data_IF_836008868091
#
_entry.id   IF_836008868091
#
_cell.length_a   1.000
_cell.length_b   1.000
_cell.length_c   1.000
_cell.angle_alpha   90.00
_cell.angle_beta   90.00
_cell.angle_gamma   90.00
#
_symmetry.space_group_name_H-M   'P 1'
#
loop_
_entity.id
_entity.type
_entity.pdbx_description
1 polymer ?
#
# COMPACT_ATOMS: atom_id res chain seq x y z
N UNK A 1 -10.04 -35.42 39.16
CA UNK A 1 -9.09 -34.85 38.54
C UNK A 1 -8.94 -34.27 37.14
N UNK A 2 -9.47 -33.65 36.23
CA UNK A 2 -9.32 -33.70 34.79
C UNK A 2 -8.96 -31.94 34.42
N UNK A 3 -7.54 -32.00 33.91
CA UNK A 3 -7.01 -31.44 33.54
C UNK A 3 -5.93 -31.28 32.24
N UNK A 4 -6.55 -30.47 31.58
CA UNK A 4 -5.76 -29.63 30.31
C UNK A 4 -5.03 -30.74 29.27
N UNK A 5 -5.55 -31.23 27.98
CA UNK A 5 -5.26 -31.54 26.95
C UNK A 5 -5.57 -30.60 25.93
N UNK A 6 -5.38 -29.42 25.69
CA UNK A 6 -5.57 -28.34 24.25
C UNK A 6 -4.76 -27.55 24.32
N UNK A 7 -4.25 -27.22 23.00
CA UNK A 7 -3.80 -26.05 22.54
C UNK A 7 -1.85 -26.75 21.92
N UNK A 8 -2.06 -27.73 20.95
CA UNK A 8 -0.72 -28.12 20.55
C UNK A 8 -0.71 -28.25 18.60
N UNK A 9 -1.92 -27.43 18.41
CA UNK A 9 -2.15 -27.83 16.83
C UNK A 9 -2.16 -26.70 15.96
N UNK A 10 -2.34 -25.56 16.15
CA UNK A 10 -2.65 -24.55 15.50
C UNK A 10 -1.28 -23.91 15.28
N UNK A 11 0.60 -23.65 15.60
CA UNK A 11 1.30 -23.37 15.32
C UNK A 11 1.97 -23.88 14.20
N UNK A 12 1.86 -25.19 14.00
CA UNK A 12 2.55 -25.72 12.67
C UNK A 12 1.95 -25.07 11.56
N UNK A 13 0.59 -25.17 11.30
CA UNK A 13 -0.45 -24.93 10.44
C UNK A 13 -0.19 -23.60 10.10
N UNK A 14 -0.35 -22.63 11.60
CA UNK A 14 0.11 -20.84 11.10
C UNK A 14 1.51 -20.85 10.43
N UNK A 15 2.61 -21.49 11.05
CA UNK A 15 3.94 -21.42 10.24
C UNK A 15 4.11 -21.95 9.05
N UNK A 16 3.57 -22.95 8.16
CA UNK A 16 3.64 -23.59 7.33
C UNK A 16 2.60 -22.54 6.18
N UNK A 17 1.50 -21.64 7.06
CA UNK A 17 0.61 -20.35 6.15
C UNK A 17 1.61 -19.37 5.98
N UNK A 18 2.67 -18.73 7.06
CA UNK A 18 3.19 -17.96 6.96
C UNK A 18 4.51 -18.47 5.80
N UNK A 19 5.26 -19.23 6.34
CA UNK A 19 6.40 -19.47 4.91
C UNK A 19 5.49 -19.43 3.59
N UNK A 20 4.57 -20.09 3.31
CA UNK A 20 4.07 -19.90 1.94
C UNK A 20 3.87 -18.71 1.49
N UNK A 21 3.63 -17.89 2.29
CA UNK A 21 2.74 -16.58 1.97
C UNK A 21 4.47 -15.73 2.08
N UNK A 22 5.45 -16.39 2.85
CA UNK A 22 6.60 -15.27 3.08
C UNK A 22 7.14 -15.57 1.42
N UNK A 23 7.17 -16.85 0.55
CA UNK A 23 7.14 -17.05 -0.95
C UNK A 23 6.70 -15.76 -1.80
N UNK A 24 5.63 -15.79 -1.56
CA UNK A 24 5.22 -14.65 -2.26
C UNK A 24 5.04 -13.19 -2.12
N UNK A 25 5.94 -12.57 -1.05
CA UNK A 25 6.32 -11.32 -0.76
C UNK A 25 7.37 -10.59 -1.96
N UNK A 26 8.14 -11.55 -2.89
CA UNK A 26 8.76 -11.16 -3.65
C UNK A 26 8.65 -10.55 -5.30
N UNK A 27 7.54 -11.22 -5.65
CA UNK A 27 7.17 -11.34 -6.75
C UNK A 27 5.65 -10.25 -6.81
N UNK A 28 5.35 -9.05 -5.84
CA UNK A 28 4.15 -8.46 -5.48
C UNK A 28 3.92 -7.36 -6.63
N UNK A 29 4.73 -7.30 -7.44
CA UNK A 29 4.57 -6.47 -8.74
C UNK A 29 3.83 -6.26 -10.36
N UNK A 30 3.36 -7.17 -10.26
CA UNK A 30 2.89 -7.44 -11.59
C UNK A 30 1.22 -8.30 -11.28
N UNK A 31 0.18 -7.61 -11.61
CA UNK A 31 -0.86 -8.07 -11.51
C UNK A 31 -1.35 -9.06 -12.37
N UNK A 32 -1.14 -10.35 -12.68
CA UNK A 32 -0.88 -11.89 -13.73
C UNK A 32 -2.38 -11.99 -13.94
N UNK A 33 -3.66 -11.89 -13.22
CA UNK A 33 -4.82 -12.19 -13.13
C UNK A 33 -5.52 -11.08 -13.32
N UNK A 34 -5.36 -9.80 -13.30
CA UNK A 34 -6.03 -8.88 -13.40
C UNK A 34 -7.08 -7.93 -12.06
N UNK A 35 -6.68 -8.45 -10.94
CA UNK A 35 -7.24 -8.59 -9.45
C UNK A 35 -6.84 -7.02 -8.68
N UNK A 36 -5.88 -6.40 -9.34
CA UNK A 36 -5.34 -5.20 -8.70
C UNK A 36 -6.42 -4.29 -8.68
N UNK A 37 -7.71 -4.21 -9.21
CA UNK A 37 -8.94 -3.43 -8.85
C UNK A 37 -9.04 -3.41 -7.78
N UNK A 38 -9.22 -4.93 -7.11
CA UNK A 38 -9.55 -5.05 -5.86
C UNK A 38 -9.05 -4.72 -4.74
N UNK A 39 -7.94 -5.44 -4.92
CA UNK A 39 -6.48 -4.58 -4.03
C UNK A 39 -7.03 -3.67 -3.83
N UNK A 40 -6.62 -3.20 -5.25
CA UNK A 40 -6.75 -1.01 -4.69
C UNK A 40 -8.23 -0.34 -3.88
N UNK A 41 -9.27 -1.09 -4.02
CA UNK A 41 -10.44 -0.73 -3.54
C UNK A 41 -10.11 -1.10 -2.22
N UNK A 42 -9.79 -2.42 -1.45
CA UNK A 42 -9.44 -2.40 -0.27
C UNK A 42 -8.55 -1.16 0.21
N UNK A 43 -7.46 -1.33 -0.27
CA UNK A 43 -6.08 -0.19 0.07
C UNK A 43 -6.52 1.62 0.20
N UNK A 44 -7.10 1.71 -0.69
CA UNK A 44 -7.96 3.10 -0.86
C UNK A 44 -8.99 3.29 0.37
N UNK A 45 -9.91 2.09 0.49
CA UNK A 45 -10.58 2.62 1.66
C UNK A 45 -10.30 2.43 3.27
N UNK A 46 -8.97 1.28 3.58
CA UNK A 46 -8.21 1.48 4.44
C UNK A 46 -7.48 2.26 4.82
N UNK A 47 -6.79 2.14 3.83
CA UNK A 47 -5.42 3.48 4.11
C UNK A 47 -5.73 4.29 3.24
N UNK A 48 -6.80 5.46 3.05
CA UNK A 48 -6.19 6.26 2.11
C UNK A 48 -5.23 7.05 2.23
N UNK A 49 -4.48 7.61 1.28
CA UNK A 49 -3.55 8.95 1.24
C UNK A 49 -1.73 7.91 1.38
N UNK A 50 -2.44 6.68 1.55
CA UNK A 50 -0.72 5.84 1.42
C UNK A 50 -0.50 5.33 0.19
N UNK A 51 1.00 5.52 0.05
CA UNK A 51 1.14 4.49 -1.26
C UNK A 51 2.49 3.64 -1.48
N UNK A 52 2.14 2.93 -1.88
CA UNK A 52 3.44 1.64 -1.89
C UNK A 52 4.70 2.23 -1.73
N UNK A 53 5.35 3.43 -2.82
CA UNK A 53 6.17 3.84 -2.88
C UNK A 53 6.72 5.02 -1.56
N UNK A 54 5.72 4.89 -0.50
CA UNK A 54 6.26 5.87 0.58
C UNK A 54 7.34 4.88 1.67
N UNK A 55 7.81 5.61 2.28
CA UNK A 55 8.92 4.36 3.45
C UNK A 55 8.40 4.94 5.01
N UNK A 56 8.63 6.68 5.14
CA UNK A 56 8.03 6.60 6.86
C UNK A 56 7.61 8.14 6.75
N UNK A 57 6.53 8.22 7.64
CA UNK A 57 5.80 9.02 7.94
C UNK A 57 6.05 10.66 8.31
N UNK A 58 7.58 10.73 8.82
CA UNK A 58 8.07 11.89 8.63
C UNK A 58 8.62 12.97 7.46
N UNK A 59 7.90 12.22 6.31
CA UNK A 59 8.38 12.89 4.58
C UNK A 59 7.03 13.38 4.51
N UNK A 60 5.59 13.27 5.36
CA UNK A 60 4.83 13.78 5.18
C UNK A 60 4.91 15.76 5.86
N UNK A 61 6.07 15.62 6.88
CA UNK A 61 6.41 16.72 7.24
C UNK A 61 7.91 17.50 6.21
N UNK A 62 8.48 17.24 6.00
CA UNK A 62 10.00 17.07 5.35
C UNK A 62 9.37 18.04 4.16
N UNK A 63 8.39 17.33 3.44
CA UNK A 63 8.11 17.82 2.04
C UNK A 63 7.66 19.09 1.72
N UNK A 64 6.43 19.10 3.08
CA UNK A 64 5.96 20.48 2.95
C UNK A 64 6.42 21.64 3.57
N UNK A 65 7.59 21.28 4.24
CA UNK A 65 8.56 22.22 4.88
C UNK A 65 9.57 22.66 3.65
N UNK A 66 9.82 22.01 3.10
CA UNK A 66 10.78 22.23 2.13
C UNK A 66 10.21 23.24 0.89
N UNK A 67 8.90 22.46 0.56
CA UNK A 67 8.11 23.38 -0.31
C UNK A 67 7.83 24.67 0.16
N UNK A 68 7.22 24.98 2.02
CA UNK A 68 7.05 26.35 2.27
C UNK A 68 8.15 27.08 2.23
N UNK A 69 9.64 26.28 2.35
CA UNK A 69 10.87 27.63 2.52
C UNK A 69 11.17 27.71 1.23
N UNK A 70 11.08 27.22 -0.10
CA UNK A 70 11.23 27.05 -1.52
C UNK A 70 10.04 28.88 -1.87
N UNK A 71 8.52 28.11 -1.43
CA UNK A 71 7.54 29.09 -1.66
C UNK A 71 7.78 30.59 -0.91
N UNK A 72 8.30 30.84 -0.21
CA UNK A 72 8.49 32.20 0.66
C UNK A 72 9.55 33.28 -0.04
N UNK A 73 10.47 32.23 -1.33
CA UNK A 73 11.36 33.09 -1.81
C UNK A 73 10.57 33.80 -3.34
N UNK A 74 9.42 33.41 -3.63
CA UNK A 74 8.68 33.95 -4.31
C UNK A 74 9.35 33.37 -5.60
N UNK A 75 10.02 32.80 -6.15
CA UNK A 75 10.93 32.48 -7.52
C UNK A 75 9.82 32.42 -8.62
N UNK A 76 10.07 32.07 -10.09
CA UNK A 76 9.19 31.83 -11.02
C UNK A 76 9.38 30.14 -10.64
N UNK A 77 8.14 29.92 -11.31
CA UNK A 77 7.81 27.97 -11.01
C UNK A 77 9.30 27.35 -11.45
N UNK A 78 10.00 27.82 -12.70
CA UNK A 78 10.83 26.72 -12.68
C UNK A 78 12.45 26.55 -12.02
N UNK A 79 12.39 27.94 -12.13
CA UNK A 79 13.89 27.94 -10.36
C UNK A 79 13.26 27.17 -9.20
N UNK A 80 12.06 28.01 -8.89
CA UNK A 80 11.57 27.20 -7.63
C UNK A 80 11.14 24.97 -7.40
N UNK A 81 11.56 25.03 -9.02
CA UNK A 81 11.04 23.56 -8.95
C UNK A 81 13.03 22.78 -8.68
N UNK A 82 13.87 23.77 -9.81
CA UNK A 82 15.15 23.26 -9.65
C UNK A 82 15.73 23.47 -7.74
N UNK A 83 14.89 24.57 -6.81
CA UNK A 83 15.78 24.84 -6.10
C UNK A 83 14.55 23.65 -4.76
N UNK A 84 13.82 23.33 -5.24
CA UNK A 84 13.14 22.36 -4.34
C UNK A 84 13.99 20.97 -4.45
N UNK A 85 14.35 20.83 -5.68
CA UNK A 85 15.26 19.43 -6.25
C UNK A 85 16.68 19.34 -5.33
N UNK A 86 17.10 20.66 -5.63
CA UNK A 86 18.12 20.75 -5.02
C UNK A 86 18.71 20.54 -3.41
N UNK A 87 17.11 21.03 -2.17
CA UNK A 87 16.97 21.10 -0.98
C UNK A 87 16.78 19.27 -0.47
N UNK A 88 15.62 18.98 -1.88
CA UNK A 88 15.73 17.07 -1.35
C UNK A 88 16.66 16.22 -1.32
N UNK A 89 17.49 16.71 -2.37
CA UNK A 89 19.35 16.17 -2.39
C UNK A 89 19.87 16.52 -1.17
N UNK A 90 19.88 18.21 -0.32
CA UNK A 90 20.39 18.18 0.69
C UNK A 90 19.72 17.23 1.65
N UNK A 91 18.42 16.85 1.62
CA UNK A 91 17.88 16.31 2.92
C UNK A 91 17.87 14.74 2.73
N UNK A 92 18.11 14.35 1.51
CA UNK A 92 19.08 12.74 0.95
C UNK A 92 20.15 12.53 1.99
N UNK A 93 21.05 13.72 1.38
CA UNK A 93 22.54 13.52 2.38
C UNK A 93 22.26 13.59 3.83
N UNK A 94 21.29 14.42 4.16
CA UNK A 94 21.19 14.97 5.85
C UNK A 94 20.37 13.40 6.49
N UNK A 95 19.50 13.13 5.86
CA UNK A 95 19.03 11.75 6.52
C UNK A 95 19.98 10.37 6.57
N UNK A 96 20.53 10.44 5.50
CA UNK A 96 22.06 9.56 5.60
C UNK A 96 23.22 9.48 6.33
N UNK A 97 23.35 11.25 6.97
CA UNK A 97 24.14 11.27 7.87
C UNK A 97 23.26 10.63 9.54
N UNK A 98 22.11 11.06 9.73
CA UNK A 98 21.63 10.93 10.53
C UNK A 98 20.75 9.60 10.92
N UNK A 99 21.00 8.61 9.98
CA UNK A 99 19.96 7.36 10.13
C UNK A 99 21.22 5.88 9.67
N UNK A 100 20.95 4.88 9.81
CA UNK A 100 21.50 4.15 9.19
C UNK A 100 20.93 3.75 7.87
N UNK A 101 20.29 4.95 7.03
CA UNK A 101 19.86 4.63 5.58
C UNK A 101 18.78 4.05 5.20
N UNK A 102 17.98 3.18 6.44
CA UNK A 102 16.79 2.07 6.27
C UNK A 102 15.79 3.40 6.19
N UNK A 103 14.96 3.34 5.36
CA UNK A 103 13.96 3.99 4.58
C UNK A 103 13.93 5.49 3.77
N UNK A 104 15.35 5.44 3.33
CA UNK A 104 15.62 7.40 2.73
C UNK A 104 15.55 6.45 1.68
N UNK A 105 14.78 7.57 0.69
CA UNK A 105 13.55 7.37 -0.24
C UNK A 105 15.77 8.21 -1.42
N UNK A 106 16.35 7.38 -2.52
CA UNK A 106 17.29 7.94 -3.10
C UNK A 106 18.27 7.50 -2.42
N UNK A 107 18.55 6.35 -1.33
CA UNK A 107 19.89 6.07 -0.56
C UNK A 107 20.87 5.65 -1.73
N UNK A 108 20.76 5.30 -2.52
CA UNK A 108 21.94 4.90 -4.12
C UNK A 108 21.64 6.11 -4.98
N UNK A 109 20.57 6.67 -5.51
CA UNK A 109 20.63 7.71 -6.35
C UNK A 109 20.78 9.01 -6.23
N UNK A 110 20.33 9.45 -5.05
CA UNK A 110 20.79 10.71 -4.02
C UNK A 110 19.83 12.03 -5.64
N UNK A 111 21.03 12.89 -5.99
CA UNK A 111 20.84 13.88 -7.00
C UNK A 111 20.17 13.14 -8.10
N UNK A 112 20.43 11.63 -8.24
CA UNK A 112 20.31 11.46 -9.91
C UNK A 112 19.04 10.59 -9.61
N UNK A 113 18.07 10.69 -8.72
CA UNK A 113 17.21 10.30 -8.52
C UNK A 113 15.53 10.42 -9.33
N UNK A 114 15.12 9.58 -9.99
CA UNK A 114 14.40 9.88 -11.19
C UNK A 114 12.97 10.62 -10.52
N UNK A 115 12.20 10.07 -9.38
CA UNK A 115 11.49 10.36 -8.63
C UNK A 115 11.65 11.11 -6.77
N UNK A 116 11.42 12.27 -6.88
CA UNK A 116 12.08 12.69 -5.68
C UNK A 116 10.70 12.66 -4.47
N UNK A 117 11.13 12.54 -3.72
CA UNK A 117 10.32 12.25 -2.23
C UNK A 117 8.68 13.20 -2.17
N UNK A 118 9.24 14.72 -2.83
CA UNK A 118 8.49 15.35 -3.31
C UNK A 118 6.89 15.02 -4.26
N UNK A 119 7.53 14.29 -5.32
CA UNK A 119 6.34 13.75 -6.01
C UNK A 119 6.15 12.20 -5.95
N UNK A 120 7.05 11.64 -4.86
CA UNK A 120 5.90 10.72 -4.09
C UNK A 120 5.18 10.58 -3.18
N UNK A 121 4.95 11.75 -2.12
CA UNK A 121 4.43 12.56 -1.02
C UNK A 121 3.53 13.23 -1.31
N UNK A 122 2.98 14.16 -2.86
CA UNK A 122 2.00 15.04 -3.23
C UNK A 122 0.85 14.74 -2.92
N UNK A 123 0.20 13.43 -3.34
CA UNK A 123 -0.83 13.48 -3.61
C UNK A 123 -1.36 12.85 -2.52
N UNK A 124 -0.66 12.54 -1.50
CA UNK A 124 -0.58 12.25 0.23
C UNK A 124 -1.38 13.64 1.17
N UNK A 125 -0.49 14.81 0.81
CA UNK A 125 -0.40 15.81 1.50
C UNK A 125 -1.67 16.37 1.44
N UNK A 126 -2.20 16.20 -0.17
CA UNK A 126 -3.46 16.37 -0.40
C UNK A 126 -5.00 15.61 -0.24
N UNK A 127 -4.69 14.20 0.34
CA UNK A 127 -6.12 13.31 0.56
C UNK A 127 -5.72 13.62 2.39
N UNK A 128 -4.47 13.81 3.00
CA UNK A 128 -4.21 14.01 4.29
C UNK A 128 -5.13 15.66 5.11
N UNK A 129 -5.04 16.28 3.95
CA UNK A 129 -5.93 17.92 4.12
C UNK A 129 -4.21 18.88 5.04
N UNK A 130 -2.99 18.43 4.58
CA UNK A 130 -1.81 19.23 4.82
C UNK A 130 -1.94 20.16 3.57
N UNK A 131 -1.89 19.86 2.66
CA UNK A 131 -2.15 20.73 1.43
C UNK A 131 -3.71 21.28 0.60
N UNK A 132 -4.14 21.94 0.85
CA UNK A 132 -5.44 22.68 0.24
C UNK A 132 -5.12 22.78 -1.47
N UNK A 133 -4.49 23.49 -1.33
CA UNK A 133 -4.24 23.81 -3.00
C UNK A 133 -4.17 22.46 -3.96
N UNK A 134 -5.30 22.20 -4.84
CA UNK A 134 -5.47 21.23 -6.01
C UNK A 134 -4.62 21.71 -7.14
N UNK A 135 -3.43 21.52 -6.95
CA UNK A 135 -2.26 21.81 -7.99
C UNK A 135 -0.89 20.79 -8.14
N UNK A 136 -0.74 20.89 -9.32
CA UNK A 136 1.23 19.86 -9.43
C UNK A 136 1.80 21.02 -8.43
N UNK A 137 3.24 20.36 -8.26
CA UNK A 137 3.69 20.95 -7.51
C UNK A 137 4.61 22.55 -8.19
N UNK A 138 4.25 22.43 -9.78
CA UNK A 138 4.79 23.81 -9.94
C UNK A 138 3.79 24.66 -9.78
N UNK A 139 2.57 24.21 -10.47
CA UNK A 139 1.17 25.01 -9.65
C UNK A 139 1.21 25.98 -8.42
N UNK A 140 1.50 24.90 -7.70
CA UNK A 140 1.71 25.20 -6.42
C UNK A 140 2.76 26.47 -6.11
N UNK A 141 4.38 26.68 -6.61
CA UNK A 141 4.90 27.65 -6.72
C UNK A 141 4.17 28.72 -8.31
N UNK A 142 3.18 28.30 -8.37
CA UNK A 142 2.80 29.51 -9.63
C UNK A 142 1.26 30.89 -8.64
N UNK A 143 0.60 29.39 -7.81
CA UNK A 143 -0.14 30.15 -6.69
C UNK A 143 0.23 30.74 -5.53
N UNK A 144 1.39 30.57 -5.09
CA UNK A 144 2.09 31.11 -3.73
C UNK A 144 2.65 33.04 -4.45
N UNK A 145 3.02 32.46 -5.52
CA UNK A 145 3.56 33.76 -5.96
C UNK A 145 2.85 34.84 -6.29
N UNK A 146 1.77 34.28 -6.71
CA UNK A 146 0.38 35.10 -7.61
C UNK A 146 -0.10 35.73 -6.13
N UNK A 147 -0.30 34.77 -5.26
CA UNK A 147 -1.11 34.91 -3.70
C UNK A 147 -0.22 36.24 -3.11
N UNK A 148 0.87 36.01 -2.74
CA UNK A 148 1.90 37.21 -2.06
C UNK A 148 1.91 38.54 -2.93
N UNK A 149 1.54 38.36 -4.31
CA UNK A 149 1.90 39.71 -4.96
C UNK A 149 0.61 40.81 -5.09
N UNK A 150 -0.34 40.10 -4.40
CA UNK A 150 -1.70 40.64 -3.90
C UNK A 150 -1.74 41.03 -2.52
N UNK A 151 -1.07 40.31 -1.20
CA UNK A 151 -1.02 40.44 -0.01
C UNK A 151 -0.13 41.89 -0.06
N UNK A 152 1.26 42.04 -1.09
CA UNK A 152 1.73 43.63 -0.99
C UNK A 152 0.93 44.64 -1.38
N UNK A 153 -0.61 44.74 -1.47
CA UNK A 153 -0.97 45.87 -1.28
C UNK A 153 -1.03 46.36 -0.45
N UNK A 154 -1.13 47.61 -0.39
CA UNK A 154 -0.83 48.24 1.11
C UNK A 154 -2.32 48.52 1.77
N UNK A 155 -3.11 48.30 0.97
CA UNK A 155 -4.36 48.48 1.81
C UNK A 155 -5.34 46.56 2.66
N UNK A 156 -4.22 46.33 2.40
CA UNK A 156 -4.69 44.53 3.05
C UNK A 156 -4.22 44.56 4.43
N UNK A 157 -5.09 44.75 5.22
CA UNK A 157 -4.46 44.42 6.94
C UNK A 157 -3.86 43.31 6.73
N UNK A 158 -2.78 43.29 7.66
CA UNK A 158 -1.50 42.53 8.18
C UNK A 158 -2.22 41.89 9.51
N UNK A 159 -2.17 40.44 9.05
CA UNK A 159 -1.75 39.40 9.90
C UNK A 159 -1.69 38.04 9.69
N UNK A 160 -2.31 37.55 8.32
CA UNK A 160 -2.24 36.09 7.81
C UNK A 160 -0.63 35.54 7.70
N UNK A 161 -0.50 34.81 8.60
CA UNK A 161 0.46 33.56 8.24
C UNK A 161 0.35 32.91 7.10
N UNK A 162 1.21 33.47 5.99
CA UNK A 162 1.00 32.97 4.47
C UNK A 162 0.98 31.31 4.69
N UNK A 163 -0.21 30.76 4.33
CA UNK A 163 0.10 29.14 4.80
C UNK A 163 0.29 29.19 3.18
N UNK A 164 -0.09 29.92 2.34
CA UNK A 164 0.03 29.31 0.87
C UNK A 164 -0.66 27.60 0.47
N UNK A 165 -1.56 27.83 1.33
CA UNK A 165 -2.85 26.58 1.36
C UNK A 165 -1.99 25.17 1.21
N UNK A 166 -1.07 25.28 2.45
CA UNK A 166 -0.87 24.18 3.58
C UNK A 166 -1.06 24.28 4.83
N UNK A 167 -1.20 23.30 5.59
CA UNK A 167 -1.64 23.44 7.20
C UNK A 167 -0.83 23.85 8.13
N UNK A 168 -1.22 24.25 8.79
CA UNK A 168 -0.20 24.87 10.25
C UNK A 168 0.42 23.62 10.72
N UNK A 169 2.04 23.57 9.85
CA UNK A 169 2.98 23.09 10.32
C UNK A 169 3.32 22.87 11.05
N UNK A 170 4.16 21.96 12.38
CA UNK A 170 4.93 22.30 13.05
C UNK A 170 6.14 22.68 12.81
N UNK A 171 6.98 23.90 13.48
CA UNK A 171 7.81 24.33 13.26
C UNK A 171 9.46 23.26 12.68
N UNK A 172 9.84 23.71 11.57
CA UNK A 172 11.11 22.66 11.20
C UNK A 172 11.80 23.09 11.90
N UNK A 173 13.37 21.56 12.11
CA UNK A 173 13.97 21.89 12.88
C UNK A 173 15.16 22.52 12.29
N UNK A 174 15.73 23.48 12.86
CA UNK A 174 17.09 24.46 12.68
C UNK A 174 17.44 23.10 11.84
N UNK A 175 18.07 22.42 11.97
CA UNK A 175 19.32 21.82 11.38
C UNK A 175 18.77 20.55 10.39
N UNK A 176 17.92 20.80 10.00
CA UNK A 176 16.46 19.63 8.88
C UNK A 176 17.63 19.55 7.57
N UNK A 177 18.61 20.17 7.03
CA UNK A 177 19.22 19.94 6.07
C UNK A 177 21.35 19.85 6.01
N UNK A 178 21.56 19.57 7.65
CA UNK A 178 22.39 19.62 8.17
C UNK A 178 22.54 17.78 8.52
N UNK A 179 21.81 17.46 9.62
CA UNK A 179 21.63 16.16 10.08
C UNK A 179 19.95 15.58 10.40
N UNK A 180 19.24 14.94 10.03
CA UNK A 180 17.91 14.38 10.22
C UNK A 180 17.83 13.19 10.85
N UNK A 181 16.58 12.88 11.24
CA UNK A 181 16.46 11.40 11.72
C UNK A 181 14.92 11.30 11.08
N UNK A 182 13.87 9.98 11.00
CA UNK A 182 12.49 9.53 11.11
C UNK A 182 11.65 10.16 12.13
N UNK A 183 13.05 10.26 13.21
CA UNK A 183 11.89 10.06 14.60
C UNK A 183 10.82 11.68 14.66
N UNK A 184 9.75 11.51 14.80
CA UNK A 184 9.09 12.40 15.15
C UNK A 184 8.95 13.09 16.51
N UNK A 185 9.40 14.16 16.53
CA UNK A 185 8.65 14.83 17.97
C UNK A 185 7.22 14.92 18.41
N UNK A 186 6.76 15.02 19.63
CA UNK A 186 5.64 14.55 20.30
C UNK A 186 4.59 15.52 19.61
N UNK A 187 4.68 17.35 19.05
CA UNK A 187 4.55 18.05 18.31
C UNK A 187 3.99 17.38 16.51
N UNK A 188 4.96 16.95 16.40
CA UNK A 188 5.11 16.53 15.02
C UNK A 188 3.98 14.90 14.80
N UNK A 189 4.42 14.17 15.61
CA UNK A 189 3.27 13.16 15.85
C UNK A 189 1.04 13.78 16.01
N UNK A 190 1.43 14.48 17.02
CA UNK A 190 0.32 14.75 17.21
C UNK A 190 -0.64 15.68 16.02
N UNK A 191 0.42 16.23 15.22
CA UNK A 191 -0.04 16.86 14.14
C UNK A 191 -0.08 15.51 12.43
N UNK A 192 0.65 14.89 12.78
CA UNK A 192 -0.32 13.86 12.00
C UNK A 192 -1.44 12.67 12.38
N UNK A 193 -1.27 12.71 13.83
CA UNK A 193 -2.33 11.91 13.87
C UNK A 193 -3.81 12.90 13.87
N UNK A 194 -4.26 14.00 14.00
CA UNK A 194 -4.92 14.97 13.59
C UNK A 194 -5.17 14.80 12.32
N UNK A 195 -4.21 15.41 11.67
CA UNK A 195 -4.13 15.04 9.84
C UNK A 195 -5.08 13.61 9.75
N UNK A 196 -4.74 12.99 10.05
CA UNK A 196 -5.20 11.12 9.32
C UNK A 196 -6.38 11.30 10.08
N UNK A 197 -6.44 11.26 11.36
CA UNK A 197 -8.24 11.23 12.04
C UNK A 197 -9.12 12.09 10.98
N UNK A 198 -8.84 13.34 10.72
CA UNK A 198 -9.34 14.27 10.31
C UNK A 198 -9.87 14.33 8.41
N UNK A 199 -8.88 13.79 8.07
CA UNK A 199 -8.67 13.70 6.73
C UNK A 199 -9.98 12.01 6.42
N UNK A 200 -9.61 10.96 7.04
CA UNK A 200 -9.88 9.76 6.80
C UNK A 200 -10.98 9.30 7.68
N UNK A 201 -11.85 10.14 7.83
CA UNK A 201 -12.87 9.44 9.42
C UNK A 201 -13.10 8.54 9.76
N UNK A 202 -13.82 7.69 8.08
CA UNK A 202 -14.53 6.65 8.29
C UNK A 202 -13.68 4.99 8.03
N UNK A 203 -12.36 5.62 7.47
CA UNK A 203 -11.74 5.08 7.53
C UNK A 203 -10.59 4.35 8.81
N UNK A 204 -10.10 3.12 8.05
CA UNK A 204 -9.82 1.85 9.13
C UNK A 204 -8.37 2.89 9.62
N UNK A 205 -7.31 3.76 8.87
CA UNK A 205 -6.36 4.71 9.27
C UNK A 205 -6.54 5.44 10.05
N UNK A 206 -8.03 6.11 9.99
CA UNK A 206 -8.11 6.87 10.68
C UNK A 206 -8.54 6.63 12.44
N UNK A 207 -9.10 4.98 12.51
CA UNK A 207 -9.60 4.70 13.34
C UNK A 207 -8.19 3.86 14.34
N UNK A 208 -7.10 3.21 13.58
CA UNK A 208 -6.53 3.23 14.51
C UNK A 208 -5.34 3.96 14.51
N UNK A 209 -5.06 5.57 14.48
CA UNK A 209 -4.08 6.45 14.02
C UNK A 209 -5.02 7.26 15.59
N UNK A 210 -5.97 7.40 15.91
CA UNK A 210 -6.26 7.45 17.38
C UNK A 210 -6.45 6.87 18.38
N UNK A 211 -6.98 5.35 18.12
CA UNK A 211 -7.27 4.20 19.52
C UNK A 211 -6.11 2.98 19.25
N UNK A 212 -5.28 2.42 18.37
CA UNK A 212 -4.59 1.60 18.84
C UNK A 212 -3.09 1.65 17.53
N UNK A 213 -2.73 3.06 17.28
CA UNK A 213 -1.27 3.29 16.27
C UNK A 213 -0.18 2.20 16.38
N UNK A 214 0.00 1.65 17.29
CA UNK A 214 1.37 0.65 17.49
C UNK A 214 0.84 -0.76 16.99
N UNK A 215 1.37 -1.30 16.17
CA UNK A 215 1.10 -2.56 15.71
C UNK A 215 2.26 -3.25 15.23
N UNK A 216 2.42 -4.59 16.02
CA UNK A 216 3.22 -5.44 14.78
C UNK A 216 3.10 -7.16 14.21
N UNK A 217 1.81 -6.60 13.84
CA UNK A 217 0.79 -7.89 13.15
C UNK A 217 1.41 -7.76 11.72
N UNK A 218 1.64 -8.60 10.80
CA UNK A 218 2.28 -8.75 9.72
C UNK A 218 0.59 -8.60 8.43
N UNK A 219 -0.58 -8.85 8.86
CA UNK A 219 -1.49 -8.63 8.40
C UNK A 219 -2.53 -7.69 9.05
N UNK A 220 -3.33 -7.15 8.09
CA UNK A 220 -4.14 -6.07 8.54
C UNK A 220 -5.58 -7.11 10.16
N UNK A 221 -5.92 -8.52 9.54
CA UNK A 221 -6.59 -9.43 10.09
C UNK A 221 -6.01 -9.86 11.07
N UNK A 222 -4.74 -10.08 11.47
CA UNK A 222 -4.03 -10.48 12.41
C UNK A 222 -4.04 -9.05 13.62
N UNK A 223 -4.06 -7.72 13.12
CA UNK A 223 -4.05 -6.69 14.04
C UNK A 223 -4.36 -7.31 15.36
N UNK A 224 -3.67 -6.62 16.98
CA UNK A 224 -4.00 -6.84 18.07
C UNK A 224 -4.97 -6.65 18.68
N UNK A 225 -5.72 -5.50 18.08
CA UNK A 225 -7.07 -4.89 18.50
C UNK A 225 -8.09 -5.30 17.26
N UNK A 226 -8.19 -6.05 16.16
CA UNK A 226 -9.10 -6.35 15.41
C UNK A 226 -10.66 -6.61 16.05
N UNK A 227 -10.86 -6.99 17.28
CA UNK A 227 -12.31 -7.22 17.80
C UNK A 227 -12.59 -6.21 18.34
N UNK A 228 -11.60 -4.25 18.36
CA UNK A 228 -12.41 -3.38 18.96
C UNK A 228 -12.76 -2.71 17.48
N UNK A 229 -12.25 -2.91 16.32
CA UNK A 229 -12.24 -2.64 14.96
C UNK A 229 -13.76 -2.31 14.48
N UNK A 230 -14.13 -0.81 13.98
CA UNK A 230 -15.33 -0.85 13.52
C UNK A 230 -16.38 -1.85 12.91
N UNK A 231 -17.33 -1.87 12.95
CA UNK A 231 -17.89 -3.36 13.06
C UNK A 231 -18.15 -3.23 11.38
N UNK A 232 -18.51 -2.12 10.42
CA UNK A 232 -18.00 -2.17 9.11
C UNK A 232 -16.77 -2.40 8.71
N UNK A 233 -15.71 -2.01 9.44
CA UNK A 233 -14.05 -2.54 9.23
C UNK A 233 -13.84 -3.29 9.38
N UNK A 234 -14.39 -3.98 10.44
CA UNK A 234 -13.59 -5.70 10.93
C UNK A 234 -14.72 -6.48 9.49
N UNK A 235 -15.81 -6.43 8.81
CA UNK A 235 -16.10 -7.20 8.19
C UNK A 235 -15.67 -6.79 7.28
N UNK A 236 -15.04 -5.70 6.56
CA UNK A 236 -14.22 -5.09 5.25
C UNK A 236 -13.13 -6.06 5.36
N UNK A 237 -12.43 -5.99 6.38
CA UNK A 237 -11.13 -6.76 6.93
C UNK A 237 -11.34 -8.41 6.39
N UNK A 238 -12.43 -9.13 7.15
CA UNK A 238 -12.57 -10.61 6.91
C UNK A 238 -12.39 -10.76 5.09
N UNK A 239 -13.28 -10.05 4.50
CA UNK A 239 -13.27 -9.88 3.47
C UNK A 239 -11.92 -9.58 2.14
N UNK A 240 -11.37 -8.87 2.86
CA UNK A 240 -10.23 -8.50 2.32
C UNK A 240 -8.94 -9.74 2.66
N UNK A 241 -9.42 -10.76 3.67
CA UNK A 241 -8.33 -11.77 3.89
C UNK A 241 -9.28 -12.71 3.53
N UNK A 242 -10.21 -12.77 2.61
CA UNK A 242 -10.78 -13.87 2.22
C UNK A 242 -10.30 -14.03 0.66
N UNK A 243 -10.48 -12.90 0.58
CA UNK A 243 -9.65 -12.56 -0.89
C UNK A 243 -8.24 -12.46 -1.20
N UNK A 244 -7.61 -12.09 -0.34
CA UNK A 244 -5.96 -12.54 -0.04
C UNK A 244 -5.99 -14.07 -0.18
N UNK A 245 -6.46 -14.59 0.59
CA UNK A 245 -6.53 -16.38 0.71
C UNK A 245 -6.55 -16.83 -0.72
N UNK A 246 -7.96 -16.90 -1.43
CA UNK A 246 -8.29 -16.97 -2.24
C UNK A 246 -7.65 -16.71 -3.90
N UNK A 247 -7.14 -15.34 -3.78
CA UNK A 247 -6.32 -14.60 -4.93
C UNK A 247 -4.85 -15.61 -5.36
N UNK A 248 -4.75 -15.77 -4.47
CA UNK A 248 -2.98 -16.60 -4.34
C UNK A 248 -3.47 -17.72 -5.39
N UNK A 249 -4.61 -18.93 -5.28
CA UNK A 249 -3.72 -19.94 -5.76
C UNK A 249 -3.83 -20.10 -7.69
N UNK A 250 -4.77 -18.94 -8.48
CA UNK A 250 -4.70 -18.70 -9.62
C UNK A 250 -2.89 -18.38 -10.13
N UNK A 251 -2.03 -17.71 -8.91
CA UNK A 251 -1.04 -17.24 -9.47
C UNK A 251 -0.49 -18.86 -9.36
N UNK A 252 -0.18 -19.26 -8.30
CA UNK A 252 0.35 -20.44 -8.02
C UNK A 252 -0.04 -21.61 -8.84
N UNK A 253 -1.76 -21.87 -9.25
CA UNK A 253 -1.63 -22.56 -11.05
C UNK A 253 -1.14 -22.15 -12.14
N UNK A 254 -0.90 -21.10 -12.35
CA UNK A 254 -0.77 -20.12 -13.71
C UNK A 254 0.91 -20.81 -13.67
N UNK A 255 1.60 -20.71 -12.34
CA UNK A 255 3.01 -20.88 -12.66
C UNK A 255 3.44 -21.98 -12.96
N UNK A 256 2.46 -23.22 -12.36
CA UNK A 256 2.58 -24.46 -12.14
C UNK A 256 2.46 -24.85 -13.88
N UNK A 257 1.41 -24.37 -14.30
CA UNK A 257 0.88 -24.09 -15.95
C UNK A 257 2.14 -23.60 -16.86
N UNK A 258 2.67 -22.63 -16.65
CA UNK A 258 4.18 -22.54 -16.75
C UNK A 258 5.48 -23.21 -16.90
N UNK A 259 5.53 -23.66 -15.66
CA UNK A 259 6.80 -25.08 -15.55
C UNK A 259 6.45 -25.75 -16.53
N UNK A 260 4.94 -26.48 -17.01
CA UNK A 260 4.66 -27.90 -17.26
C UNK A 260 4.85 -27.23 -18.77
N UNK A 261 4.93 -26.23 -18.95
CA UNK A 261 4.79 -25.71 -20.89
C UNK A 261 6.23 -25.78 -21.12
N UNK A 262 7.33 -25.07 -19.93
CA UNK A 262 8.95 -25.00 -20.57
C UNK A 262 9.30 -26.15 -20.20
N UNK A 263 8.90 -27.17 -19.45
CA UNK A 263 9.58 -28.41 -19.46
C UNK A 263 10.33 -28.64 -17.95
N UNK A 264 10.19 -27.43 -17.03
CA UNK A 264 11.06 -27.24 -15.73
C UNK A 264 10.46 -28.32 -14.44
N UNK A 265 10.94 -29.17 -14.83
CA UNK A 265 10.50 -30.53 -13.58
C UNK A 265 10.47 -29.85 -12.39
N UNK A 266 11.44 -29.36 -11.71
CA UNK A 266 11.99 -28.39 -10.83
C UNK A 266 10.80 -27.37 -9.89
N UNK A 267 10.52 -26.91 -10.87
CA UNK A 267 9.47 -25.98 -10.81
C UNK A 267 8.42 -26.31 -10.86
N UNK A 268 7.78 -27.05 -11.78
CA UNK A 268 6.99 -27.96 -11.71
C UNK A 268 6.14 -28.95 -10.23
N UNK A 269 7.21 -29.44 -9.98
CA UNK A 269 7.02 -30.33 -7.92
C UNK A 269 6.93 -29.26 -7.32
N UNK A 270 7.70 -27.92 -7.58
CA UNK A 270 7.50 -27.10 -6.35
C UNK A 270 6.13 -26.42 -6.16
N UNK A 271 5.45 -26.33 -7.65
CA UNK A 271 4.40 -25.29 -7.48
C UNK A 271 3.24 -26.46 -7.34
N UNK A 272 3.25 -27.88 -7.89
CA UNK A 272 2.57 -28.46 -7.06
C UNK A 272 2.53 -28.57 -5.54
N UNK A 273 2.97 -28.62 -4.97
CA UNK A 273 3.54 -28.80 -3.53
C UNK A 273 2.77 -27.47 -3.05
N UNK A 274 3.35 -25.82 -3.50
CA UNK A 274 2.30 -24.39 -3.40
C UNK A 274 1.05 -24.86 -3.57
N UNK A 275 0.51 -25.30 -4.49
CA UNK A 275 -0.81 -26.03 -4.82
C UNK A 275 -1.45 -26.26 -3.63
N UNK A 276 -1.03 -27.59 -3.50
CA UNK A 276 -1.92 -28.54 -2.66
C UNK A 276 -1.30 -27.61 -1.07
N UNK A 277 -0.34 -26.96 -0.32
CA UNK A 277 -0.28 -25.98 0.25
C UNK A 277 -1.24 -25.19 0.68
N UNK A 278 -1.40 -24.37 -0.36
CA UNK A 278 -2.80 -23.38 -0.56
C UNK A 278 -4.02 -23.95 -0.20
N UNK A 279 -4.64 -25.03 -0.71
CA UNK A 279 -6.08 -25.60 -0.87
C UNK A 279 -5.92 -26.14 0.65
N UNK A 280 -4.85 -26.47 1.21
CA UNK A 280 -4.79 -26.96 2.94
C UNK A 280 -5.06 -26.07 3.78
N UNK A 281 -4.80 -24.67 2.89
CA UNK A 281 -4.80 -23.32 4.36
C UNK A 281 -6.30 -23.11 3.97
N UNK A 282 -6.92 -22.87 2.54
CA UNK A 282 -8.01 -22.60 2.29
C UNK A 282 -9.10 -23.13 3.32
N UNK A 283 -8.88 -24.34 3.19
CA UNK A 283 -9.78 -25.48 3.94
C UNK A 283 -9.71 -25.36 5.48
N UNK A 284 -8.23 -24.86 5.95
CA UNK A 284 -8.37 -25.02 7.43
C UNK A 284 -8.73 -23.89 8.20
N UNK A 285 -8.68 -22.32 7.23
CA UNK A 285 -8.78 -21.39 7.61
C UNK A 285 -10.95 -20.60 6.86
N UNK A 286 -11.19 -22.10 6.66
CA UNK A 286 -13.04 -22.03 6.48
C UNK A 286 -13.38 -21.23 5.51
N UNK A 287 -12.39 -20.25 4.50
CA UNK A 287 -12.56 -19.53 3.81
C UNK A 287 -13.54 -19.17 2.77
N UNK A 288 -14.53 -20.22 2.81
CA UNK A 288 -15.76 -19.93 2.00
C UNK A 288 -17.05 -20.20 2.87
N UNK A 289 -16.85 -21.00 4.50
CA UNK A 289 -18.07 -21.16 5.32
C UNK A 289 -18.55 -19.69 5.55
N UNK A 290 -19.58 -19.61 4.99
CA UNK A 290 -20.55 -17.90 5.74
C UNK A 290 -20.15 -17.12 4.73
N UNK A 291 -19.61 -17.15 3.70
CA UNK A 291 -19.32 -16.26 2.67
C UNK A 291 -20.48 -15.76 1.69
N UNK A 292 -21.24 -14.71 2.59
CA UNK A 292 -21.95 -14.07 1.35
C UNK A 292 -21.52 -13.43 0.16
N UNK A 293 -20.54 -13.89 -0.66
CA UNK A 293 -20.40 -13.35 -1.86
C UNK A 293 -21.53 -12.39 -2.85
N UNK A 294 -22.57 -12.36 -2.14
CA UNK A 294 -23.56 -11.20 -3.25
C UNK A 294 -23.24 -9.76 -2.47
N UNK A 295 -23.37 -9.84 -1.39
CA UNK A 295 -22.89 -8.65 -0.49
C UNK A 295 -21.62 -8.11 -0.24
N UNK A 296 -20.71 -8.83 -0.47
CA UNK A 296 -19.45 -8.93 -1.04
C UNK A 296 -19.44 -8.18 -2.14
N UNK A 297 -20.21 -8.56 -3.08
CA UNK A 297 -19.76 -7.67 -4.50
C UNK A 297 -20.58 -6.26 -4.89
N UNK A 298 -21.50 -6.73 -3.51
CA UNK A 298 -22.74 -5.39 -3.65
C UNK A 298 -22.16 -4.44 -2.97
N UNK A 299 -20.93 -4.18 -1.82
CA UNK A 299 -20.09 -3.73 -1.26
C UNK A 299 -19.28 -3.30 -2.19
N UNK A 300 -18.33 -4.12 -2.63
CA UNK A 300 -17.21 -3.67 -3.19
C UNK A 300 -17.38 -3.17 -4.51
N UNK A 301 -18.11 -3.19 -5.28
CA UNK A 301 -18.45 -2.46 -6.77
C UNK A 301 -19.77 -0.91 -6.27
N UNK A 302 -20.36 -0.99 -4.70
CA UNK A 302 -20.06 0.48 -4.49
C UNK A 302 -18.90 1.36 -4.37
N UNK A 303 -18.21 0.72 -3.48
CA UNK A 303 -17.00 1.54 -3.24
C UNK A 303 -16.00 1.89 -4.58
N UNK A 304 -15.90 0.72 -5.52
CA UNK A 304 -15.34 1.15 -6.53
C UNK A 304 -16.27 0.28 -8.18
N UNK A 305 -17.42 1.13 -8.74
CA UNK A 305 -17.81 0.96 -9.95
C UNK A 305 -17.28 0.77 -11.09
N UNK A 306 -15.73 0.77 -10.88
CA UNK A 306 -14.91 0.72 -12.89
C UNK A 306 -14.60 -0.89 -12.57
N UNK A 307 -14.79 -1.77 -11.46
CA UNK A 307 -14.18 -3.10 -11.21
C UNK A 307 -15.05 -3.45 -12.93
N UNK A 308 -14.28 -4.09 -13.75
CA UNK A 308 -14.64 -4.88 -14.58
C UNK A 308 -15.66 -6.25 -14.92
N UNK A 309 -16.27 -6.67 -15.13
CA UNK A 309 -17.21 -7.79 -15.03
C UNK A 309 -16.72 -8.61 -15.15
N UNK A 310 -15.43 -8.77 -15.88
CA UNK A 310 -14.99 -10.02 -15.99
C UNK A 310 -13.96 -10.59 -15.09
N UNK A 311 -13.94 -9.35 -14.37
CA UNK A 311 -12.61 -9.66 -13.14
C UNK A 311 -14.03 -9.85 -12.07
N UNK A 312 -15.22 -9.73 -11.95
CA UNK A 312 -15.84 -10.24 -11.27
C UNK A 312 -16.40 -11.57 -11.88
N UNK A 313 -16.59 -12.19 -12.75
CA UNK A 313 -16.89 -13.58 -13.29
C UNK A 313 -15.77 -14.30 -13.03
N UNK A 314 -14.61 -14.44 -13.94
CA UNK A 314 -13.46 -14.98 -12.89
C UNK A 314 -12.85 -15.45 -11.81
N UNK A 315 -13.18 -14.45 -10.40
CA UNK A 315 -13.21 -14.61 -8.93
C UNK A 315 -14.55 -15.49 -8.71
N UNK A 316 -15.34 -15.34 -9.06
CA UNK A 316 -16.44 -16.13 -9.01
C UNK A 316 -16.38 -18.05 -9.88
N UNK A 317 -15.87 -17.69 -10.83
CA UNK A 317 -15.58 -19.25 -11.07
C UNK A 317 -14.46 -19.70 -10.67
N UNK A 318 -13.64 -18.85 -10.19
CA UNK A 318 -12.46 -19.33 -9.39
C UNK A 318 -12.65 -20.11 -8.37
N UNK A 319 -14.00 -19.49 -7.37
CA UNK A 319 -14.16 -19.39 -5.93
C UNK A 319 -14.62 -20.74 -6.07
N UNK A 320 -16.11 -20.72 -7.09
CA UNK A 320 -16.86 -22.04 -6.93
C UNK A 320 -15.64 -23.07 -7.32
N UNK A 321 -14.52 -23.13 -8.10
CA UNK A 321 -13.59 -24.76 -8.40
C UNK A 321 -12.82 -24.79 -7.34
N UNK A 322 -12.76 -23.85 -6.49
CA UNK A 322 -11.75 -23.83 -4.83
C UNK A 322 -12.63 -24.44 -4.14
N UNK A 323 -13.65 -24.22 -4.15
CA UNK A 323 -14.75 -24.65 -2.63
C UNK A 323 -15.31 -25.90 -2.74
N UNK A 324 -15.03 -26.30 -4.80
CA UNK A 324 -15.20 -27.70 -4.77
C UNK A 324 -14.16 -28.32 -4.56
N UNK A 325 -12.99 -28.32 -4.54
CA UNK A 325 -11.40 -29.22 -4.30
C UNK A 325 -11.27 -29.22 -5.77
N UNK A 326 -11.73 -28.39 -6.72
CA UNK A 326 -11.40 -28.74 -8.05
C UNK A 326 -10.54 -27.61 -8.65
N UNK A 327 -9.34 -27.14 -7.68
CA UNK A 327 -8.82 -25.82 -8.06
C UNK A 327 -7.16 -26.36 -8.76
N UNK A 328 -6.85 -27.54 -9.18
CA UNK A 328 -5.79 -28.18 -9.90
C UNK A 328 -6.51 -29.23 -11.41
N UNK A 329 -7.42 -28.59 -11.51
CA UNK A 329 -8.00 -29.93 -12.53
C UNK A 329 -8.24 -28.76 -14.22
N UNK A 330 -8.69 -29.79 -15.11
CA UNK A 330 -8.33 -29.21 -16.73
C UNK A 330 -9.52 -27.86 -16.54
N UNK A 331 -10.67 -27.83 -15.59
CA UNK A 331 -11.27 -26.60 -15.44
C UNK A 331 -10.70 -25.55 -15.51
N UNK A 332 -10.23 -25.70 -14.22
CA UNK A 332 -9.50 -24.78 -13.49
C UNK A 332 -8.56 -24.02 -14.43
N UNK A 333 -7.58 -25.36 -15.00
CA UNK A 333 -6.35 -24.47 -16.01
C UNK A 333 -6.91 -23.94 -17.26
N UNK A 334 -8.12 -24.18 -17.12
CA UNK A 334 -8.35 -23.52 -18.18
C UNK A 334 -9.19 -21.97 -18.18
N UNK A 335 -9.66 -22.05 -17.16
CA UNK A 335 -9.99 -20.97 -16.29
C UNK A 335 -8.62 -19.42 -16.44
N UNK A 336 -7.68 -20.40 -15.65
CA UNK A 336 -6.54 -19.04 -15.86
C UNK A 336 -5.88 -19.06 -16.91
N UNK A 337 -5.66 -19.87 -18.12
CA UNK A 337 -5.39 -19.52 -19.33
C UNK A 337 -6.22 -18.95 -20.64
N UNK A 338 -7.70 -19.00 -20.05
CA UNK A 338 -8.37 -18.24 -20.76
C UNK A 338 -8.17 -16.68 -20.44
N UNK A 339 -8.43 -16.53 -18.74
CA UNK A 339 -8.02 -15.40 -17.72
C UNK A 339 -7.26 -15.11 -18.47
N UNK A 340 -5.61 -14.94 -18.37
CA UNK A 340 -4.39 -14.36 -19.15
C UNK A 340 -4.86 -13.92 -20.71
N UNK A 341 -4.91 -14.96 -21.31
CA UNK A 341 -5.60 -14.44 -22.66
C UNK A 341 -6.52 -13.39 -22.92
N UNK A 342 -7.47 -13.09 -22.05
CA UNK A 342 -8.44 -12.07 -22.28
C UNK A 342 -7.34 -10.70 -21.70
N UNK A 343 -6.72 -10.91 -20.56
CA UNK A 343 -6.16 -9.73 -19.93
C UNK A 343 -4.51 -8.58 -20.75
N UNK A 344 -4.17 -10.01 -21.30
CA UNK A 344 -2.31 -10.07 -22.22
C UNK A 344 -2.54 -9.85 -23.80
N UNK A 345 -4.17 -10.24 -24.37
CA UNK A 345 -3.49 -10.78 -25.38
C UNK A 345 -2.51 -11.80 -26.14
N UNK A 346 -1.82 -11.02 -27.18
CA UNK A 346 -1.06 -11.44 -27.89
C UNK A 346 0.62 -11.54 -26.71
N UNK A 347 0.36 -10.98 -25.48
CA UNK A 347 1.12 -11.10 -24.73
C UNK A 347 1.49 -12.12 -23.41
N UNK A 348 -0.24 -13.03 -23.86
CA UNK A 348 -0.33 -14.25 -22.87
C UNK A 348 0.53 -15.38 -23.04
N UNK A 349 1.16 -15.30 -21.89
CA UNK A 349 2.55 -16.45 -22.16
C UNK A 349 2.08 -18.23 -22.18
N UNK A 350 1.12 -18.76 -21.37
CA UNK A 350 0.38 -19.84 -21.50
C UNK A 350 -0.13 -20.15 -23.12
N UNK A 351 -0.52 -19.45 -23.75
CA UNK A 351 -1.02 -19.10 -25.00
C UNK A 351 -0.19 -19.37 -26.38
N UNK A 352 0.95 -18.45 -26.33
CA UNK A 352 2.07 -17.90 -27.38
C UNK A 352 3.74 -18.18 -26.68
N UNK A 353 3.96 -19.13 -27.41
CA UNK A 353 5.44 -19.51 -27.54
C UNK A 353 6.39 -18.10 -27.25
N UNK A 354 6.62 -17.23 -28.33
CA UNK A 354 7.19 -16.22 -28.08
C UNK A 354 7.67 -15.21 -26.95
N UNK A 355 5.80 -15.03 -26.11
CA UNK A 355 5.81 -14.51 -24.68
C UNK A 355 5.97 -14.83 -23.67
N UNK A 356 6.25 -16.71 -23.90
CA UNK A 356 6.67 -17.45 -22.44
C UNK A 356 8.22 -17.46 -22.35
N UNK A 357 9.32 -17.14 -23.38
CA UNK A 357 10.46 -16.24 -23.05
C UNK A 357 10.45 -15.50 -21.70
N UNK A 358 9.40 -14.43 -21.78
CA UNK A 358 9.30 -13.42 -20.59
C UNK A 358 9.29 -13.62 -19.39
N UNK A 359 8.43 -15.01 -19.28
CA UNK A 359 8.24 -15.27 -17.93
C UNK A 359 9.71 -15.76 -16.61
N UNK A 360 9.15 -14.91 -15.47
CA UNK A 360 10.06 -15.24 -14.64
C UNK A 360 9.14 -16.26 -13.32
N UNK A 361 9.93 -17.15 -12.65
CA UNK A 361 9.29 -17.63 -11.71
C UNK A 361 8.73 -17.07 -10.62
N UNK A 362 7.61 -17.66 -10.04
CA UNK A 362 6.76 -16.49 -9.20
C UNK A 362 6.10 -15.37 -9.37
N UNK A 363 5.95 -15.02 -10.95
CA UNK A 363 4.52 -14.32 -11.78
C UNK A 363 3.89 -14.02 -10.71
N UNK A 364 3.53 -13.14 -10.07
CA UNK A 364 2.22 -12.94 -9.84
C UNK A 364 1.13 -13.04 -8.36
N UNK A 365 2.59 -13.83 -7.35
CA UNK A 365 1.73 -15.06 -7.26
C UNK A 365 2.11 -13.88 -5.55
N UNK A 366 2.95 -12.48 -5.59
CA UNK A 366 2.54 -11.10 -4.91
C UNK A 366 1.81 -11.25 -3.70
N UNK A 367 2.06 -11.29 -2.09
CA UNK A 367 0.79 -10.98 -1.34
C UNK A 367 -0.05 -10.04 -1.39
N UNK A 368 -1.09 -10.13 -0.66
CA UNK A 368 -2.08 -8.36 -1.15
C UNK A 368 -2.50 -7.99 0.19
N UNK A 369 -0.87 -6.98 0.53
CA UNK A 369 -0.84 -6.33 1.64
C UNK A 369 -1.88 -5.53 1.82
N UNK A 370 -2.57 -4.94 0.92
CA UNK A 370 -3.82 -3.68 1.11
C UNK A 370 -2.70 -2.49 1.25
N UNK A 371 -1.57 -2.26 1.14
CA UNK A 371 -0.93 -1.14 1.78
C UNK A 371 -0.97 -1.26 3.21
N UNK A 372 -1.13 -2.66 4.07
CA UNK A 372 -1.04 -2.12 5.05
C UNK A 372 0.63 -2.07 5.87
N UNK A 373 1.37 -2.71 4.80
CA UNK A 373 2.79 -2.69 5.94
C UNK A 373 3.35 -0.97 5.57
N UNK A 374 3.17 -0.31 4.80
CA UNK A 374 3.10 1.31 4.49
C UNK A 374 2.67 1.66 5.40
N UNK A 375 1.34 1.74 6.06
CA UNK A 375 0.28 2.33 6.99
C UNK A 375 0.31 1.90 8.77
N UNK A 376 0.92 0.32 8.94
CA UNK A 376 1.91 0.01 10.01
C UNK A 376 2.73 1.08 10.30
N UNK A 377 3.87 0.62 9.00
CA UNK A 377 5.03 1.78 9.66
C UNK A 377 4.97 3.09 10.11
N UNK A 378 4.08 3.94 9.08
CA UNK A 378 3.50 5.27 9.42
C UNK A 378 2.96 5.24 11.04
N UNK A 379 1.97 4.52 11.06
CA UNK A 379 1.11 4.43 12.47
C UNK A 379 1.91 4.45 13.72
N UNK A 380 3.25 3.49 13.34
CA UNK A 380 4.33 3.01 14.35
C UNK A 380 5.23 4.32 14.41
N UNK A 381 5.77 4.76 13.31
CA UNK A 381 6.08 6.67 13.11
C UNK A 381 5.34 7.22 14.75
N UNK A 382 4.22 7.39 13.90
CA UNK A 382 3.19 8.41 15.19
C UNK A 382 3.36 7.89 16.76
N UNK A 383 3.03 6.56 16.62
CA UNK A 383 3.07 6.22 17.96
C UNK A 383 3.86 6.14 18.75
N UNK A 384 5.50 6.15 18.17
CA UNK A 384 6.75 6.49 18.76
C UNK A 384 7.35 7.87 19.18
N UNK A 385 6.54 8.68 18.52
CA UNK A 385 6.63 10.04 18.48
C UNK A 385 5.62 10.50 19.50
N UNK A 386 4.69 10.05 19.99
CA UNK A 386 3.47 10.51 20.84
C UNK A 386 4.10 9.97 22.04
N UNK A 387 4.90 9.12 22.20
CA UNK A 387 5.97 8.39 23.58
C UNK A 387 6.83 8.97 24.07
N UNK A 388 7.47 9.91 22.65
CA UNK A 388 8.12 10.87 23.02
C UNK A 388 8.10 12.23 23.97
#
# INVERSE_FOLDING_TARGET
MTSFGWLDGDDSQRTAMLEVVKLFEDSSTVDEMGIGSIRDTFSNTFFPGTSTLHTRARYLLFVPWLVNDVARHRWQAERALQELRNREAKLIESLLAGTDGQGVIGREAKRTLKSMPSQLYWASLEHLGIRTWRTSIAGYFRSARQHSARIDDPDSDHLIVERFGMASLPPSPDHLLDESTFELTHAEAEFLKARIAESARDSLFAWLAVHRPASHAEWIWEHEGLEEFPAPARALVDEARRVHLTATGPAILYNLLMAEKTGNDEVRDEYVDHLAAWAESVDAEEVFVGWDRKQFWSRILRLNPRIKPGTRQFLEDWWTLAEAGNHDGRDAAALVTRRELVLKRSRARLTYPDARSTWGVGSGTGALDYRWRIARRHLNDVAAGMES
#
